data_IF_670498620008
#
_entry.id   IF_670498620008
#
_cell.length_a   1.000
_cell.length_b   1.000
_cell.length_c   1.000
_cell.angle_alpha   90.00
_cell.angle_beta   90.00
_cell.angle_gamma   90.00
#
_symmetry.space_group_name_H-M   'P 1'
#
loop_
_entity.id
_entity.type
_entity.pdbx_description
1 polymer ?
#
# COMPACT_ATOMS: atom_id res chain seq x y z
N UNK A 1 -12.17 -30.28 30.66
CA UNK A 1 -12.34 -30.00 29.45
C UNK A 1 -11.11 -29.27 28.95
N UNK A 2 -10.14 -30.15 28.04
CA UNK A 2 -9.19 -29.69 27.87
C UNK A 2 -8.94 -28.29 27.22
N UNK A 3 -8.45 -27.44 27.37
CA UNK A 3 -8.08 -26.07 26.63
C UNK A 3 -7.59 -26.49 25.19
N UNK A 4 -7.96 -26.03 24.14
CA UNK A 4 -7.52 -25.99 23.06
C UNK A 4 -6.50 -24.86 22.72
N UNK A 5 -5.21 -25.24 23.38
CA UNK A 5 -4.65 -24.35 23.10
C UNK A 5 -4.00 -24.25 21.56
N UNK A 6 -4.26 -23.12 21.11
CA UNK A 6 -4.60 -22.96 19.41
C UNK A 6 -3.24 -21.51 19.55
N UNK A 7 -2.65 -22.23 18.51
CA UNK A 7 -1.37 -21.13 18.80
C UNK A 7 -2.11 -19.56 18.25
N UNK A 8 -1.88 -18.96 18.73
CA UNK A 8 -2.52 -17.97 18.36
C UNK A 8 -1.21 -17.24 17.49
N UNK A 9 -1.72 -17.62 16.25
CA UNK A 9 -1.01 -16.84 15.03
C UNK A 9 -0.58 -15.45 15.31
N UNK A 10 0.28 -14.90 16.53
CA UNK A 10 0.87 -13.59 16.71
C UNK A 10 0.36 -12.37 15.33
N UNK A 11 -1.00 -11.80 15.26
CA UNK A 11 -1.21 -11.03 14.62
C UNK A 11 0.24 -9.86 14.51
N UNK A 12 0.17 -9.73 13.38
CA UNK A 12 1.72 -8.87 13.24
C UNK A 12 1.07 -6.85 14.03
N UNK A 13 1.93 -7.30 14.62
CA UNK A 13 1.95 -5.83 16.04
C UNK A 13 1.39 -5.05 14.90
N UNK A 14 1.41 -4.43 13.57
CA UNK A 14 1.33 -3.31 12.59
C UNK A 14 -0.40 -3.42 12.08
N UNK A 15 -0.48 -4.46 11.82
CA UNK A 15 -1.58 -5.14 11.76
C UNK A 15 -2.72 -4.46 12.68
N UNK A 16 -2.63 -5.20 14.03
CA UNK A 16 -3.29 -4.78 14.87
C UNK A 16 -3.69 -3.55 15.13
N UNK A 17 -2.59 -2.56 15.44
CA UNK A 17 -2.29 -1.34 15.45
C UNK A 17 -2.99 -0.28 14.34
N UNK A 18 -3.07 -0.94 13.34
CA UNK A 18 -4.01 -0.69 12.24
C UNK A 18 -5.44 -0.42 12.03
N UNK A 19 -5.47 -1.55 12.69
CA UNK A 19 -7.28 -1.56 12.72
C UNK A 19 -7.71 -1.27 14.20
N UNK A 20 -6.87 -1.06 15.03
CA UNK A 20 -7.20 -0.51 16.06
C UNK A 20 -7.62 1.07 16.05
N UNK A 21 -6.93 1.59 14.81
CA UNK A 21 -6.54 3.12 14.73
C UNK A 21 -8.20 3.34 13.42
N UNK A 22 -8.05 2.67 13.03
CA UNK A 22 -9.51 2.36 11.92
C UNK A 22 -11.10 2.56 13.04
N UNK A 23 -11.24 1.72 13.84
CA UNK A 23 -12.26 1.59 14.90
C UNK A 23 -11.97 2.81 15.60
N UNK A 24 -11.23 3.58 16.13
CA UNK A 24 -10.98 5.02 16.86
C UNK A 24 -11.46 5.83 15.67
N UNK A 25 -11.56 5.75 14.13
CA UNK A 25 -11.76 6.95 13.53
C UNK A 25 -10.61 7.59 12.85
N UNK A 26 -9.48 7.27 13.39
CA UNK A 26 -7.82 7.84 13.05
C UNK A 26 -7.04 6.81 11.91
N UNK A 27 -7.63 7.66 10.97
CA UNK A 27 -6.86 7.07 9.18
C UNK A 27 -6.38 7.24 9.03
N UNK A 28 -5.63 8.44 9.68
CA UNK A 28 -4.00 8.58 9.28
C UNK A 28 -2.91 7.85 9.74
N UNK A 29 -3.25 7.29 11.25
CA UNK A 29 -2.42 6.37 12.30
C UNK A 29 -2.82 4.91 11.61
N UNK A 30 -3.80 4.50 10.75
CA UNK A 30 -4.42 3.58 10.54
C UNK A 30 -3.40 3.18 9.46
N UNK A 31 -3.35 4.01 8.05
CA UNK A 31 -2.21 4.39 6.76
C UNK A 31 -1.26 3.78 7.56
N UNK A 32 -0.73 4.55 8.50
CA UNK A 32 0.74 4.65 9.15
C UNK A 32 1.24 3.37 8.94
N UNK A 33 0.58 2.44 10.12
CA UNK A 33 0.86 0.87 10.43
C UNK A 33 0.18 0.19 9.68
N UNK A 34 -0.29 0.28 8.93
CA UNK A 34 -0.39 -0.29 7.50
C UNK A 34 0.49 -0.66 6.31
N UNK A 35 1.20 0.91 6.48
CA UNK A 35 2.55 0.71 5.40
C UNK A 35 3.66 0.10 6.07
N UNK A 36 3.51 0.40 7.30
CA UNK A 36 4.72 -0.65 8.22
C UNK A 36 4.54 -1.96 8.00
N UNK A 37 3.36 -2.61 7.90
CA UNK A 37 3.08 -3.78 8.29
C UNK A 37 3.70 -4.76 6.55
N UNK A 38 3.59 -3.80 5.83
CA UNK A 38 4.25 -3.93 4.18
C UNK A 38 5.55 -4.47 3.77
N UNK A 39 6.53 -4.15 5.20
CA UNK A 39 7.75 -4.68 4.94
C UNK A 39 8.13 -5.87 6.05
N UNK A 40 7.18 -6.16 6.44
CA UNK A 40 6.87 -8.30 7.20
C UNK A 40 7.06 -9.17 5.95
N UNK A 41 8.03 -9.81 6.73
CA UNK A 41 8.60 -10.96 5.91
C UNK A 41 7.76 -11.81 5.66
N UNK A 42 6.35 -12.01 6.55
CA UNK A 42 5.34 -12.80 6.29
C UNK A 42 4.36 -12.10 5.01
N UNK A 43 4.46 -12.94 4.21
CA UNK A 43 3.82 -12.78 2.86
C UNK A 43 1.61 -12.47 3.18
N UNK A 44 1.56 -13.39 4.06
CA UNK A 44 0.00 -13.10 4.50
C UNK A 44 -0.50 -11.92 5.52
N UNK A 45 1.14 -11.07 6.24
CA UNK A 45 1.14 -9.92 6.57
C UNK A 45 1.29 -8.49 5.66
N UNK A 46 1.54 -8.77 4.86
CA UNK A 46 1.77 -7.93 3.55
C UNK A 46 0.57 -8.01 2.78
N UNK A 47 -0.28 -9.30 2.67
CA UNK A 47 -1.68 -8.73 1.68
C UNK A 47 -2.47 -8.32 2.74
N UNK A 48 -2.63 -8.49 3.76
CA UNK A 48 -3.35 -8.12 4.90
C UNK A 48 -3.70 -6.43 4.68
N UNK A 49 -2.20 -6.03 5.03
CA UNK A 49 -1.52 -4.28 5.07
C UNK A 49 -2.01 -3.45 3.06
N UNK A 50 -1.54 -4.87 2.31
CA UNK A 50 -2.26 -4.07 0.86
C UNK A 50 -3.71 -4.01 0.65
N UNK A 51 -4.41 -5.07 1.40
CA UNK A 51 -6.00 -4.87 1.16
C UNK A 51 -6.23 -3.82 2.24
N UNK A 52 -6.16 -2.98 3.45
CA UNK A 52 -6.33 -2.11 3.93
C UNK A 52 -5.91 -0.60 3.41
N UNK A 53 -4.80 -0.84 2.96
CA UNK A 53 -4.43 0.39 1.93
C UNK A 53 -4.76 0.37 1.11
N UNK A 54 -5.48 -0.29 -0.13
CA UNK A 54 -6.77 -0.52 -1.18
C UNK A 54 -7.80 0.35 -0.83
N UNK A 55 -8.37 0.27 0.67
CA UNK A 55 -9.56 0.10 0.65
C UNK A 55 -9.69 1.72 1.31
N UNK A 56 -8.77 1.93 2.06
CA UNK A 56 -8.57 3.65 2.90
C UNK A 56 -8.58 3.96 1.57
N UNK A 57 -7.33 4.24 1.00
CA UNK A 57 -6.41 5.00 -0.02
C UNK A 57 -6.37 4.70 -1.56
N UNK A 58 -7.57 4.34 -2.02
CA UNK A 58 -8.31 3.51 -3.39
C UNK A 58 -7.22 4.64 -4.19
N UNK A 59 -7.32 5.59 -3.84
CA UNK A 59 -6.23 6.60 -5.23
C UNK A 59 -5.21 7.19 -4.82
N UNK A 60 -5.13 7.20 -3.63
CA UNK A 60 -2.65 7.49 -3.38
C UNK A 60 -2.27 6.36 -4.21
N UNK A 61 -1.31 7.33 -4.53
CA UNK A 61 -0.10 6.94 -5.62
C UNK A 61 0.96 7.75 -4.39
N UNK A 62 2.27 6.65 -4.74
CA UNK A 62 3.22 6.72 -4.22
C UNK A 62 4.58 7.34 -5.67
N UNK A 63 4.95 8.68 -5.51
CA UNK A 63 5.83 8.80 -6.18
C UNK A 63 7.34 8.05 -5.68
N UNK A 64 8.74 7.48 -6.91
CA UNK A 64 9.67 6.94 -6.93
C UNK A 64 11.00 8.27 -6.95
N UNK A 65 12.04 7.67 -6.82
CA UNK A 65 12.49 8.76 -7.51
C UNK A 65 13.33 8.56 -8.43
N UNK A 66 12.50 7.90 -9.43
CA UNK A 66 12.26 7.22 -11.34
C UNK A 66 11.70 8.10 -11.99
N UNK A 67 11.41 9.47 -11.48
CA UNK A 67 9.59 10.27 -11.52
C UNK A 67 8.35 9.49 -11.83
N UNK A 68 8.30 7.91 -11.98
CA UNK A 68 7.33 6.90 -11.60
C UNK A 68 6.25 7.17 -10.45
N UNK A 69 4.68 7.53 -10.47
CA UNK A 69 4.47 7.54 -9.36
C UNK A 69 3.62 5.80 -9.58
N UNK A 70 2.97 5.51 -8.54
CA UNK A 70 2.64 3.82 -8.66
C UNK A 70 1.66 3.75 -7.72
N UNK A 71 0.65 2.80 -7.62
CA UNK A 71 -0.34 2.71 -6.46
C UNK A 71 0.62 2.08 -5.23
N UNK A 72 0.05 2.13 -4.06
CA UNK A 72 0.41 1.84 -3.13
C UNK A 72 0.94 0.14 -2.89
N UNK A 73 0.07 -0.73 -3.68
CA UNK A 73 0.37 -1.85 -3.49
C UNK A 73 1.38 -2.24 -4.68
N UNK A 74 2.07 -1.54 -5.53
CA UNK A 74 2.37 -2.21 -6.56
C UNK A 74 3.86 -2.61 -6.24
N UNK A 75 4.62 -3.98 -7.14
CA UNK A 75 5.55 -4.61 -6.30
C UNK A 75 6.74 -4.07 -6.37
N UNK A 76 6.67 -3.35 -7.50
CA UNK A 76 7.85 -2.16 -6.93
C UNK A 76 8.25 -1.39 -6.27
N UNK A 77 7.45 -1.49 -5.33
CA UNK A 77 7.05 -0.30 -3.95
C UNK A 77 8.45 -1.00 -2.87
N UNK A 78 7.96 -2.69 -2.84
CA UNK A 78 9.66 -3.17 -2.00
C UNK A 78 10.57 -2.80 -2.38
N UNK A 79 11.13 -2.08 -3.81
CA UNK A 79 12.46 -1.58 -3.93
C UNK A 79 13.19 -0.45 -3.15
N UNK A 80 11.84 0.41 -3.37
CA UNK A 80 11.44 2.04 -3.13
C UNK A 80 11.79 2.19 -1.73
N UNK A 81 11.79 1.59 -0.91
CA UNK A 81 11.43 2.06 0.29
C UNK A 81 13.06 2.73 0.98
N UNK A 82 13.79 2.09 0.32
CA UNK A 82 15.30 2.87 0.46
C UNK A 82 15.64 4.52 0.63
N UNK A 83 14.54 5.02 0.88
CA UNK A 83 14.79 6.73 1.90
C UNK A 83 14.16 7.71 0.41
N UNK A 84 13.90 7.38 -1.17
CA UNK A 84 12.58 8.50 -1.19
C UNK A 84 11.90 8.18 -2.04
N UNK A 85 10.83 8.07 -1.19
CA UNK A 85 9.33 8.34 -1.66
C UNK A 85 8.41 9.54 -1.10
N UNK A 86 7.71 9.75 -2.23
CA UNK A 86 6.84 11.34 -2.46
C UNK A 86 5.11 10.46 -2.07
N UNK A 87 4.16 10.96 -1.09
CA UNK A 87 2.91 9.84 -1.72
C UNK A 87 2.28 11.51 -2.00
N UNK A 88 1.20 10.63 -3.26
CA UNK A 88 0.43 11.96 -3.54
C UNK A 88 -1.11 11.80 -2.86
N UNK A 89 -1.92 12.43 -3.11
CA UNK A 89 -3.52 12.16 -2.37
C UNK A 89 -4.11 11.49 -3.52
N UNK A 90 -3.88 11.87 -5.12
CA UNK A 90 -4.11 11.15 -5.72
C UNK A 90 -4.04 11.02 -6.93
N UNK A 91 -4.18 10.53 -8.04
CA UNK A 91 -2.99 10.21 -9.62
C UNK A 91 -3.32 11.80 -10.06
N UNK A 92 -3.97 12.52 -10.22
CA UNK A 92 -3.92 14.17 -10.82
C UNK A 92 -2.80 14.63 -10.01
N UNK A 93 -2.65 14.91 -8.64
CA UNK A 93 -2.08 15.10 -7.85
C UNK A 93 -0.14 14.90 -8.35
N UNK A 94 -0.55 13.67 -9.01
CA UNK A 94 1.18 12.99 -8.75
C UNK A 94 1.45 13.69 -10.56
N UNK A 95 0.43 13.78 -11.29
CA UNK A 95 0.72 14.14 -12.70
C UNK A 95 0.93 15.45 -12.24
N UNK A 96 0.19 16.61 -11.95
CA UNK A 96 0.47 17.54 -11.31
C UNK A 96 1.96 17.98 -11.24
N UNK A 97 2.52 17.39 -10.17
CA UNK A 97 3.95 17.19 -9.81
C UNK A 97 5.01 16.87 -10.53
N UNK A 98 4.15 16.79 -12.15
CA UNK A 98 5.43 16.36 -13.29
C UNK A 98 5.74 14.69 -13.23
N UNK A 99 4.72 13.84 -12.07
CA UNK A 99 5.58 12.45 -12.03
C UNK A 99 4.77 11.64 -13.06
N UNK A 100 5.33 10.91 -13.55
CA UNK A 100 4.93 9.58 -14.92
C UNK A 100 4.05 8.25 -14.66
N UNK A 101 3.05 7.91 -14.56
CA UNK A 101 2.16 6.44 -14.24
C UNK A 101 3.18 5.37 -14.37
N UNK A 102 2.83 5.17 -13.79
CA UNK A 102 3.91 3.43 -13.77
C UNK A 102 2.90 2.56 -14.80
N UNK A 103 3.52 2.11 -15.96
CA UNK A 103 2.72 1.63 -16.95
C UNK A 103 1.79 0.33 -16.50
N UNK A 104 2.30 -0.54 -15.47
CA UNK A 104 1.27 -1.69 -14.69
C UNK A 104 0.51 -0.87 -13.52
N UNK A 105 0.36 0.33 -12.72
CA UNK A 105 -0.87 0.66 -12.28
C UNK A 105 -1.68 1.25 -12.90
N UNK A 106 -0.99 2.23 -13.98
CA UNK A 106 -1.79 2.99 -15.16
C UNK A 106 -1.85 2.62 -16.22
N UNK A 107 -1.84 1.62 -16.78
CA UNK A 107 -1.42 1.07 -18.23
C UNK A 107 -1.99 2.40 -18.78
N UNK A 108 -1.41 3.14 -19.91
CA UNK A 108 -2.01 3.52 -20.87
C UNK A 108 -3.17 2.95 -21.80
N UNK A 109 -4.01 3.48 -22.35
CA UNK A 109 -5.46 2.90 -22.81
C UNK A 109 -4.51 2.27 -24.04
N UNK A 110 -4.87 1.36 -24.25
CA UNK A 110 -3.78 0.10 -25.44
C UNK A 110 -4.68 0.99 -26.65
N UNK A 111 -4.66 1.56 -27.20
CA UNK A 111 -4.57 1.91 -28.89
C UNK A 111 -4.38 0.88 -29.45
N UNK A 112 -4.96 -0.25 -29.42
CA UNK A 112 -5.12 -1.28 -30.25
C UNK A 112 -5.34 -1.06 -31.45
N UNK A 113 -3.42 -0.72 -31.84
CA UNK A 113 -3.05 -1.12 -33.62
C UNK A 113 -3.12 -2.49 -33.67
N UNK A 114 -4.26 -2.77 -34.40
CA UNK A 114 -4.40 -3.29 -35.85
C UNK A 114 -4.38 -4.60 -36.25
N UNK A 115 -4.66 -5.13 -36.25
CA UNK A 115 -5.09 -5.73 -37.70
C UNK A 115 -6.35 -6.64 -37.89
#
# INVERSE_FOLDING_TARGET
MPEVNTPQRTINKHIARGNQALQAGDRDTAVAEFLLALDDPNFGTRLIASNRLMDLCPEEVYGTSTDLYHRLTCPAKNIAYNGNYFLFRNWSDAESAGRRPCGQCKPRPTTSRRS
#
